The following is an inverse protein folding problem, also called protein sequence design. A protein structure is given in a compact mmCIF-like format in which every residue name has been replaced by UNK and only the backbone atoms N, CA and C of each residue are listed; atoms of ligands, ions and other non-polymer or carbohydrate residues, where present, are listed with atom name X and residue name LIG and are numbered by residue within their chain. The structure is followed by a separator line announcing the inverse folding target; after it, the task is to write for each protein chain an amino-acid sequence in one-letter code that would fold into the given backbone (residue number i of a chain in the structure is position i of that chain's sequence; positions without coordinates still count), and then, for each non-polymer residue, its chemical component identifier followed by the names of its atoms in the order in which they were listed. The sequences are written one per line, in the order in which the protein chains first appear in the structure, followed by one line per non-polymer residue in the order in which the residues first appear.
data_IF_423984840259
#
_entry.id   IF_423984840259
#
_cell.length_a   1.000
_cell.length_b   1.000
_cell.length_c   1.000
_cell.angle_alpha   90.00
_cell.angle_beta   90.00
_cell.angle_gamma   90.00
#
_symmetry.space_group_name_H-M   'P 1'
#
loop_
_entity.id
_entity.type
_entity.pdbx_description
1 polymer ?
#
# COMPACT_ATOMS: atom_id res chain seq x y z
N UNK A 1 -20.32 30.61 -21.56
CA UNK A 1 -20.45 28.91 -21.85
C UNK A 1 -19.18 28.09 -21.48
N UNK A 2 -20.08 27.66 -20.00
CA UNK A 2 -19.07 26.79 -19.14
C UNK A 2 -18.50 25.75 -19.77
N UNK A 3 -16.73 25.78 -20.20
CA UNK A 3 -16.42 24.81 -20.66
C UNK A 3 -15.85 23.92 -19.69
N UNK A 4 -16.79 22.64 -19.73
CA UNK A 4 -16.85 21.33 -18.93
C UNK A 4 -15.23 20.86 -19.26
N UNK A 5 -14.42 21.15 -18.57
CA UNK A 5 -12.95 20.10 -18.72
C UNK A 5 -13.12 19.02 -18.19
N UNK A 6 -13.15 17.60 -19.00
CA UNK A 6 -13.09 16.37 -19.06
C UNK A 6 -11.82 15.61 -18.52
N UNK A 7 -11.80 15.17 -17.40
CA UNK A 7 -10.61 14.26 -16.64
C UNK A 7 -10.16 13.72 -18.15
N UNK A 8 -8.95 13.49 -18.76
CA UNK A 8 -8.10 12.36 -19.11
C UNK A 8 -8.21 11.37 -19.42
N UNK A 9 -8.88 10.80 -20.27
CA UNK A 9 -9.19 8.92 -20.57
C UNK A 9 -7.69 8.27 -19.58
N UNK A 10 -6.40 9.05 -20.05
CA UNK A 10 -5.16 7.94 -19.27
C UNK A 10 -5.25 8.48 -17.55
N UNK A 11 -6.02 9.18 -17.31
CA UNK A 11 -5.65 9.70 -15.61
C UNK A 11 -6.50 8.24 -15.20
N UNK A 12 -5.49 7.91 -13.80
CA UNK A 12 -6.08 6.55 -13.71
C UNK A 12 -6.16 6.64 -11.55
N UNK A 13 -6.64 6.00 -11.20
CA UNK A 13 -7.09 5.51 -9.77
C UNK A 13 -6.21 4.66 -9.43
N UNK A 14 -5.80 3.88 -10.02
CA UNK A 14 -4.95 2.51 -9.80
C UNK A 14 -3.63 2.05 -10.56
N UNK A 15 -2.81 1.83 -10.59
CA UNK A 15 -1.81 1.96 -11.16
C UNK A 15 -1.05 0.24 -10.63
N UNK A 16 -0.93 -0.96 -11.22
CA UNK A 16 -0.36 -2.06 -11.07
C UNK A 16 0.98 -2.04 -12.19
N UNK A 17 2.29 -2.06 -11.11
CA UNK A 17 3.41 -2.23 -12.29
C UNK A 17 3.47 -3.23 -13.17
N UNK A 18 3.71 -3.17 -14.20
CA UNK A 18 4.43 -4.46 -15.33
C UNK A 18 5.23 -4.95 -15.27
N UNK A 19 6.45 -4.28 -14.41
CA UNK A 19 8.00 -4.80 -14.25
C UNK A 19 7.57 -5.29 -12.49
N UNK A 20 8.66 -6.01 -12.31
CA UNK A 20 9.30 -5.53 -10.85
C UNK A 20 9.85 -4.37 -10.68
N UNK A 21 9.34 -3.81 -9.22
CA UNK A 21 10.15 -2.73 -8.80
C UNK A 21 11.19 -2.88 -7.39
N UNK A 22 11.03 -3.85 -6.82
CA UNK A 22 11.90 -4.37 -6.17
C UNK A 22 12.44 -6.38 -7.15
N UNK A 23 13.86 -6.41 -6.79
CA UNK A 23 14.17 -7.16 -7.32
C UNK A 23 13.88 -8.86 -5.58
N UNK A 24 14.10 -10.04 -6.50
CA UNK A 24 13.61 -11.14 -5.77
C UNK A 24 14.64 -10.79 -3.94
N UNK A 25 16.02 -10.53 -4.64
CA UNK A 25 16.97 -10.43 -3.17
C UNK A 25 16.50 -9.31 -2.21
N UNK A 26 16.05 -8.01 -2.76
CA UNK A 26 15.98 -7.31 -2.13
C UNK A 26 14.90 -7.52 -1.06
N UNK A 27 13.48 -8.11 -1.63
CA UNK A 27 12.13 -8.59 -1.12
C UNK A 27 13.22 -9.25 -0.06
N UNK A 28 13.31 -10.22 0.06
CA UNK A 28 14.21 -10.89 1.13
C UNK A 28 14.91 -9.94 1.89
N UNK A 29 15.52 -9.60 1.73
CA UNK A 29 16.35 -8.32 3.04
C UNK A 29 15.30 -7.49 3.62
N UNK A 30 13.93 -7.27 2.84
CA UNK A 30 13.18 -6.67 3.55
C UNK A 30 12.37 -7.32 4.38
N UNK A 31 12.07 -8.68 3.62
CA UNK A 31 11.62 -9.81 4.89
C UNK A 31 12.83 -10.03 6.14
N UNK A 32 13.80 -10.18 5.86
CA UNK A 32 14.84 -10.40 6.78
C UNK A 32 14.89 -9.20 7.88
N UNK A 33 15.32 -8.05 7.50
CA UNK A 33 15.11 -6.78 8.11
C UNK A 33 14.22 -6.62 9.30
N UNK A 34 12.67 -7.46 8.53
CA UNK A 34 11.37 -7.41 9.60
C UNK A 34 11.52 -8.16 10.71
N UNK A 35 12.25 -9.10 11.14
CA UNK A 35 12.74 -9.90 11.47
C UNK A 35 13.06 -9.59 12.96
N UNK A 36 13.49 -8.75 12.91
CA UNK A 36 14.70 -7.93 13.65
C UNK A 36 14.26 -6.74 14.26
N UNK A 37 13.14 -6.37 13.71
CA UNK A 37 12.12 -5.09 14.26
C UNK A 37 11.06 -5.44 15.24
N UNK A 38 10.67 -4.27 15.59
CA UNK A 38 9.60 -4.80 16.87
C UNK A 38 8.18 -4.99 16.48
N UNK A 39 7.29 -6.43 16.76
CA UNK A 39 6.80 -6.91 15.64
C UNK A 39 4.81 -6.18 16.36
N UNK A 40 3.88 -6.11 15.84
CA UNK A 40 3.09 -5.16 16.41
C UNK A 40 1.96 -5.75 15.79
N UNK A 41 0.35 -6.00 16.40
CA UNK A 41 -0.75 -6.74 15.91
C UNK A 41 -1.15 -5.39 15.04
N UNK A 42 -1.77 -5.91 13.57
CA UNK A 42 -2.06 -4.45 12.73
C UNK A 42 -3.96 -4.00 13.49
N UNK A 43 -3.64 -2.69 13.61
CA UNK A 43 -4.33 -1.75 14.10
C UNK A 43 -5.20 -1.09 13.10
N UNK A 44 -6.65 -0.58 13.48
CA UNK A 44 -7.27 0.39 12.69
C UNK A 44 -7.76 1.42 13.78
N UNK A 45 -7.31 3.08 13.14
CA UNK A 45 -7.29 3.74 13.82
C UNK A 45 -7.08 3.68 15.20
N UNK A 46 -5.44 3.30 15.40
CA UNK A 46 -4.90 3.13 16.65
C UNK A 46 -5.45 1.60 17.39
N UNK A 47 -6.52 1.05 17.11
CA UNK A 47 -6.89 0.47 17.99
C UNK A 47 -7.21 -1.21 17.21
N UNK A 48 -6.81 -2.58 18.23
CA UNK A 48 -7.11 -3.95 18.02
C UNK A 48 -8.64 -4.08 17.28
N UNK A 49 -8.68 -4.00 16.51
CA UNK A 49 -10.65 -4.57 15.51
C UNK A 49 -10.23 -5.96 15.07
N UNK A 50 -10.31 -7.04 16.02
CA UNK A 50 -9.93 -8.50 14.92
C UNK A 50 -10.78 -9.19 14.13
N UNK A 51 -11.78 -8.36 14.11
CA UNK A 51 -13.42 -8.71 13.28
C UNK A 51 -13.10 -7.90 12.20
N UNK A 52 -12.06 -6.94 12.05
CA UNK A 52 -11.94 -6.58 10.82
C UNK A 52 -10.63 -5.90 10.32
N UNK A 53 -9.14 -6.65 11.15
CA UNK A 53 -8.20 -7.42 10.44
C UNK A 53 -7.57 -7.56 11.61
N UNK A 54 -6.68 -9.02 10.65
CA UNK A 54 -5.81 -9.69 11.41
C UNK A 54 -4.56 -9.92 10.72
N UNK A 55 -3.49 -9.44 11.20
CA UNK A 55 -2.44 -9.34 10.84
C UNK A 55 -1.24 -8.89 11.89
N UNK A 56 0.10 -9.04 11.11
CA UNK A 56 1.13 -8.77 12.26
C UNK A 56 1.85 -7.60 11.51
N UNK A 57 2.35 -6.41 12.00
CA UNK A 57 2.69 -6.03 11.29
C UNK A 57 4.33 -5.40 11.95
N UNK A 58 5.33 -4.80 11.35
CA UNK A 58 6.67 -3.87 11.73
C UNK A 58 6.87 -2.66 10.98
N UNK A 59 7.49 -1.89 11.79
CA UNK A 59 7.48 -0.76 10.79
C UNK A 59 9.13 -0.34 10.58
N UNK A 60 9.63 0.33 9.63
CA UNK A 60 10.89 0.03 8.57
C UNK A 60 11.36 1.67 9.50
N UNK A 61 12.34 1.77 10.14
CA UNK A 61 12.48 2.99 10.59
C UNK A 61 13.64 3.86 8.86
N UNK A 62 13.68 5.37 8.76
CA UNK A 62 13.91 5.74 7.44
C UNK A 62 15.56 5.50 7.07
N UNK A 63 16.02 5.33 8.55
CA UNK A 63 17.53 5.40 8.35
C UNK A 63 17.77 3.87 8.07
N UNK A 64 17.03 2.72 8.38
CA UNK A 64 17.22 1.29 7.69
C UNK A 64 17.21 1.05 6.08
N UNK A 65 16.74 2.15 5.63
CA UNK A 65 16.72 1.56 4.07
C UNK A 65 16.30 2.80 3.44
N UNK A 66 17.28 4.00 3.41
CA UNK A 66 17.24 4.80 2.44
C UNK A 66 17.06 5.19 1.45
N UNK A 67 17.98 4.10 0.74
CA UNK A 67 17.79 4.11 -0.78
C UNK A 67 16.50 3.77 -1.47
N UNK A 68 15.80 2.66 -0.53
CA UNK A 68 14.74 2.59 -1.05
C UNK A 68 13.59 3.28 -0.51
N UNK A 69 13.69 4.30 0.26
CA UNK A 69 12.23 5.09 0.33
C UNK A 69 12.75 6.36 -0.56
N UNK A 70 14.25 6.40 -0.90
CA UNK A 70 14.33 7.58 -2.10
C UNK A 70 13.72 7.21 -3.42
N UNK A 71 13.98 5.70 -3.83
CA UNK A 71 13.62 5.27 -4.90
C UNK A 71 12.02 5.17 -5.22
N UNK A 72 11.29 4.99 -3.89
CA UNK A 72 10.31 4.64 -4.01
C UNK A 72 9.81 6.17 -4.79
N UNK A 73 9.92 7.25 -3.68
CA UNK A 73 9.62 8.07 -3.42
C UNK A 73 9.31 9.09 -5.03
N UNK A 74 10.68 8.79 -5.24
CA UNK A 74 10.14 9.42 -7.11
C UNK A 74 9.55 8.58 -7.78
N UNK A 75 9.85 7.13 -7.48
CA UNK A 75 8.45 6.30 -8.26
C UNK A 75 6.74 6.71 -8.33
N UNK A 76 6.77 7.19 -7.31
CA UNK A 76 5.22 7.48 -6.75
C UNK A 76 5.24 9.15 -7.25
N UNK A 77 6.33 9.98 -7.05
CA UNK A 77 6.17 11.05 -7.59
C UNK A 77 5.95 11.13 -9.17
N UNK A 78 6.60 10.30 -9.65
CA UNK A 78 6.62 10.15 -11.39
C UNK A 78 4.74 9.84 -11.50
N UNK A 79 4.25 8.42 -10.94
CA UNK A 79 3.41 8.13 -11.14
C UNK A 79 1.89 9.18 -10.45
N UNK A 80 2.25 10.11 -9.55
CA UNK A 80 1.65 10.99 -9.38
C UNK A 80 1.08 11.93 -10.38
N UNK A 81 2.06 12.57 -11.22
CA UNK A 81 2.30 12.90 -11.97
C UNK A 81 1.07 12.31 -13.36
N UNK A 82 1.65 11.96 -13.47
CA UNK A 82 1.00 10.68 -15.22
C UNK A 82 0.11 10.87 -14.71
N UNK A 83 -0.99 10.09 -13.96
CA UNK A 83 -1.74 9.23 -13.26
C UNK A 83 -2.82 9.94 -12.32
N UNK A 84 -2.25 10.38 -10.80
CA UNK A 84 -3.21 10.65 -9.99
C UNK A 84 -3.17 12.47 -9.92
N UNK A 85 -2.45 12.57 -10.43
CA UNK A 85 -2.63 14.54 -10.39
C UNK A 85 -2.45 15.23 -8.59
N UNK A 86 -2.42 14.56 -7.42
CA UNK A 86 -2.78 14.99 -6.07
C UNK A 86 -1.72 16.12 -6.21
N UNK A 87 -1.53 17.46 -5.52
CA UNK A 87 -0.99 18.49 -5.27
C UNK A 87 0.03 18.14 -4.32
N UNK A 88 1.26 18.34 -3.98
CA UNK A 88 2.31 18.36 -3.28
C UNK A 88 2.25 17.32 -1.89
N UNK A 89 2.06 15.99 -2.54
CA UNK A 89 2.34 14.77 -1.90
C UNK A 89 3.58 14.73 -1.43
N UNK A 90 3.80 14.11 -0.22
CA UNK A 90 5.01 13.35 -0.11
C UNK A 90 5.12 12.16 1.17
N UNK A 91 6.28 11.16 0.92
CA UNK A 91 6.01 10.26 2.09
C UNK A 91 5.67 10.64 3.60
N UNK A 92 4.44 10.32 4.04
CA UNK A 92 4.25 10.62 5.41
C UNK A 92 4.39 9.79 6.40
N UNK A 93 4.93 8.58 6.51
CA UNK A 93 5.50 8.06 7.57
C UNK A 93 6.04 6.85 7.31
N UNK A 94 6.86 5.81 8.13
CA UNK A 94 7.65 4.61 7.60
C UNK A 94 6.67 3.62 7.27
N UNK A 95 7.66 2.85 6.15
CA UNK A 95 6.88 1.80 5.46
C UNK A 95 7.10 0.48 6.17
N UNK A 96 5.50 0.44 6.39
CA UNK A 96 5.04 -0.84 7.12
C UNK A 96 4.91 -2.53 6.37
N UNK A 97 6.29 -3.42 7.15
CA UNK A 97 5.83 -4.42 6.42
C UNK A 97 4.30 -5.19 7.30
N UNK A 98 3.67 -5.99 6.22
CA UNK A 98 2.84 -6.57 7.02
C UNK A 98 2.80 -7.85 6.58
N UNK A 99 2.44 -9.02 7.97
CA UNK A 99 2.69 -10.41 7.45
C UNK A 99 0.82 -10.87 7.91
N UNK A 100 0.46 -11.33 6.87
CA UNK A 100 -0.78 -12.47 6.72
C UNK A 100 -0.61 -13.55 7.08
N UNK A 101 -0.36 -14.48 7.99
CA UNK A 101 -1.04 -16.19 8.55
C UNK A 101 -2.03 -16.48 7.96
N UNK A 102 -2.00 -17.86 7.95
CA UNK A 102 -3.16 -18.89 7.95
C UNK A 102 -4.28 -17.97 8.85
N UNK A 103 -5.56 -17.97 7.94
CA UNK A 103 -6.46 -16.82 8.82
C UNK A 103 -6.47 -15.38 8.98
N UNK A 104 -5.28 -14.84 8.35
CA UNK A 104 -5.26 -13.66 8.58
C UNK A 104 -5.70 -13.18 7.48
N UNK A 105 -6.41 -11.71 8.10
CA UNK A 105 -6.85 -10.81 6.73
C UNK A 105 -7.09 -9.48 6.86
N UNK A 106 -7.47 -8.47 5.78
CA UNK A 106 -8.00 -6.87 6.42
C UNK A 106 -9.00 -6.56 5.43
N UNK A 107 -10.56 -6.63 5.92
CA UNK A 107 -11.41 -6.36 5.21
C UNK A 107 -11.61 -5.79 4.67
N UNK A 108 -12.90 -4.85 4.16
CA UNK A 108 -13.08 -3.97 3.12
C UNK A 108 -12.86 -2.15 4.06
N UNK A 109 -11.88 -1.72 3.67
CA UNK A 109 -11.30 -0.64 4.10
C UNK A 109 -11.02 0.57 3.20
N UNK A 110 -10.80 2.17 3.77
CA UNK A 110 -10.14 2.76 3.42
C UNK A 110 -9.05 3.33 3.94
N UNK A 111 -7.66 4.04 3.58
CA UNK A 111 -6.61 4.30 3.86
C UNK A 111 -6.66 5.19 4.58
N UNK A 112 -8.02 6.59 4.11
CA UNK A 112 -8.27 7.67 4.45
C UNK A 112 -9.53 7.88 4.25
N UNK A 113 -10.23 8.60 5.41
CA UNK A 113 -11.51 8.97 5.63
C UNK A 113 -11.66 10.28 4.55
N UNK A 114 -12.36 10.13 3.26
CA UNK A 114 -12.49 11.91 2.77
C UNK A 114 -13.28 12.68 3.78
N UNK A 115 -13.36 13.33 4.66
CA UNK A 115 -14.00 13.85 6.12
C UNK A 115 -12.83 14.86 6.02
N UNK A 116 -14.00 16.16 5.92
CA UNK A 116 -12.53 17.52 6.11
C UNK A 116 -11.82 17.50 7.59
N UNK A 117 -12.26 16.86 8.61
CA UNK A 117 -12.15 16.41 9.96
C UNK A 117 -10.15 16.32 9.65
N UNK A 118 -9.77 15.29 8.84
CA UNK A 118 -8.72 14.63 8.98
C UNK A 118 -7.25 15.88 9.00
N UNK A 119 -6.54 16.11 9.91
CA UNK A 119 -5.61 16.46 9.70
C UNK A 119 -4.43 16.29 9.52
N UNK A 120 -3.63 17.32 8.73
CA UNK A 120 -3.00 16.78 7.70
C UNK A 120 -1.60 16.42 8.54
N UNK A 121 -0.70 15.09 7.94
CA UNK A 121 -0.37 14.89 6.40
C UNK A 121 -1.81 14.13 6.12
N UNK A 122 -2.70 14.34 5.24
CA UNK A 122 -3.56 13.40 4.43
C UNK A 122 -3.52 12.38 3.37
N UNK A 123 -3.36 10.78 3.99
CA UNK A 123 -2.94 9.86 3.37
C UNK A 123 -3.85 9.78 1.35
N UNK A 124 -3.10 10.31 0.21
CA UNK A 124 -3.82 10.57 -0.52
C UNK A 124 -3.78 9.66 -1.78
N UNK A 125 -2.34 8.52 -1.26
CA UNK A 125 -1.84 7.39 -2.44
C UNK A 125 -1.06 6.37 -1.56
N UNK A 126 -1.83 5.06 -1.56
CA UNK A 126 -1.36 3.95 -0.92
C UNK A 126 -0.75 3.01 -1.59
N UNK A 127 0.75 2.42 -1.32
CA UNK A 127 1.12 1.36 -1.90
C UNK A 127 1.28 0.22 -1.55
N UNK A 128 0.95 -0.83 -2.30
CA UNK A 128 1.54 -2.25 -1.91
C UNK A 128 2.56 -2.67 -2.27
N UNK A 129 3.40 -3.57 -2.09
CA UNK A 129 4.23 -4.52 -2.75
C UNK A 129 4.70 -5.35 -2.17
N UNK A 130 3.92 -6.79 -3.02
CA UNK A 130 4.25 -8.25 -2.71
C UNK A 130 5.59 -8.57 -2.88
N UNK A 131 5.77 -9.45 -1.05
CA UNK A 131 8.06 -8.99 -0.81
C UNK A 131 8.35 -10.60 -0.92
N UNK A 132 7.10 -12.32 -0.59
CA UNK A 132 7.10 -12.70 -1.56
C UNK A 132 7.12 -13.48 -2.57
N UNK A 133 7.59 -14.61 -2.54
CA UNK A 133 7.06 -15.63 -4.00
C UNK A 133 5.68 -16.03 -3.96
N UNK A 134 4.56 -15.64 -4.71
CA UNK A 134 3.05 -16.12 -4.54
C UNK A 134 2.80 -17.57 -4.53
N UNK A 135 4.11 -18.60 -4.84
CA UNK A 135 3.96 -20.13 -4.34
C UNK A 135 4.23 -20.43 -3.08
N UNK A 136 4.37 -19.72 -1.98
CA UNK A 136 4.53 -19.63 -0.48
C UNK A 136 3.63 -19.86 -0.06
N UNK A 137 2.41 -19.08 -0.78
CA UNK A 137 1.10 -19.05 0.19
C UNK A 137 -0.14 -19.04 -0.47
N UNK A 138 -1.33 -19.50 -0.37
CA UNK A 138 -2.32 -19.69 -0.94
C UNK A 138 -3.65 -18.51 -0.63
N UNK A 139 -4.64 -17.58 -1.40
CA UNK A 139 -5.44 -17.00 -0.83
C UNK A 139 -4.61 -15.71 -0.52
N UNK A 140 -4.97 -14.25 0.35
CA UNK A 140 -4.46 -13.59 0.75
C UNK A 140 -4.76 -12.29 -0.97
N UNK A 141 -5.53 -12.69 -1.89
CA UNK A 141 -5.98 -11.53 -2.89
C UNK A 141 -6.03 -10.19 -2.25
N UNK A 142 -5.33 -9.14 -2.61
CA UNK A 142 -5.38 -7.96 -2.57
C UNK A 142 -6.87 -7.28 -4.06
N UNK A 143 -7.94 -7.17 -3.24
CA UNK A 143 -9.00 -6.63 -4.00
C UNK A 143 -9.23 -4.97 -3.83
N UNK A 144 -9.40 -3.73 -4.83
CA UNK A 144 -10.02 -2.91 -4.97
C UNK A 144 -11.41 -2.67 -5.77
N UNK A 145 -12.31 -2.35 -4.98
CA UNK A 145 -13.71 -1.85 -4.94
C UNK A 145 -14.20 -1.81 -6.53
N UNK A 146 -14.95 -2.29 -7.29
CA UNK A 146 -15.55 -2.06 -8.50
C UNK A 146 -13.92 -2.17 -9.69
N UNK A 147 -12.76 -3.06 -9.02
CA UNK A 147 -11.39 -3.61 -9.98
C UNK A 147 -11.66 -4.37 -10.13
N UNK A 148 -11.25 -5.38 -11.30
CA UNK A 148 -10.45 -6.45 -11.41
C UNK A 148 -8.78 -6.40 -11.28
N UNK A 149 -8.18 -7.00 -10.38
CA UNK A 149 -6.72 -6.80 -10.38
C UNK A 149 -6.04 -8.30 -10.45
N UNK A 150 -4.97 -7.73 -10.79
CA UNK A 150 -4.36 -8.78 -11.59
C UNK A 150 -3.67 -9.66 -10.44
N UNK A 151 -3.89 -10.73 -9.98
CA UNK A 151 -2.79 -11.41 -8.80
C UNK A 151 -1.50 -11.06 -8.83
N UNK A 152 -1.08 -10.83 -7.98
CA UNK A 152 0.22 -9.81 -7.68
C UNK A 152 1.49 -10.91 -7.55
N UNK A 153 2.75 -10.68 -8.29
CA UNK A 153 4.21 -10.79 -8.32
C UNK A 153 4.71 -10.28 -7.25
N UNK A 154 5.89 -11.27 -7.30
CA UNK A 154 7.12 -10.48 -5.82
C UNK A 154 7.66 -9.29 -6.90
N UNK A 155 8.14 -8.55 -5.95
CA UNK A 155 8.24 -7.21 -6.35
C UNK A 155 7.81 -6.13 -7.15
N UNK A 156 6.44 -7.11 -7.31
CA UNK A 156 5.34 -5.71 -8.05
C UNK A 156 4.60 -5.36 -7.16
N UNK A 157 4.22 -3.92 -7.49
CA UNK A 157 3.79 -3.13 -6.46
C UNK A 157 1.97 -2.67 -6.96
N UNK A 158 0.98 -2.59 -6.79
CA UNK A 158 -0.05 -2.24 -6.44
C UNK A 158 -0.04 -0.42 -5.93
N UNK A 159 -0.24 0.58 -6.78
CA UNK A 159 -0.41 2.06 -6.29
C UNK A 159 -1.93 2.63 -6.16
N UNK A 160 -2.65 3.09 -5.34
CA UNK A 160 -4.18 3.67 -5.73
C UNK A 160 -4.18 4.53 -5.10
N UNK A 161 -5.33 5.74 -4.73
CA UNK A 161 -5.67 6.26 -4.14
C UNK A 161 -6.51 6.02 -3.28
N UNK A 162 -5.89 6.76 -2.18
CA UNK A 162 -6.02 5.90 -0.17
C UNK A 162 -7.47 6.38 0.13
N UNK A 163 -8.59 7.04 -0.83
CA UNK A 163 -9.60 6.97 -0.23
C UNK A 163 -10.35 5.54 -1.61
N UNK A 164 -9.97 5.01 -1.90
CA UNK A 164 -10.67 3.44 -2.58
C UNK A 164 -10.37 2.79 -1.66
N UNK A 165 -11.69 1.80 -1.58
CA UNK A 165 -11.85 0.93 -0.75
C UNK A 165 -11.50 -0.27 -1.04
N UNK A 166 -10.37 -0.95 -0.35
CA UNK A 166 -9.88 -2.28 -1.01
C UNK A 166 -9.89 -3.20 0.48
N UNK A 167 -9.51 -4.33 0.27
CA UNK A 167 -9.01 -5.72 1.27
C UNK A 167 -8.07 -6.96 0.91
N UNK A 168 -7.56 -7.27 2.07
CA UNK A 168 -6.82 -8.54 1.45
C UNK A 168 -7.58 -9.88 1.83
N UNK A 169 -7.81 -10.74 1.23
CA UNK A 169 -8.56 -12.20 1.43
C UNK A 169 -8.37 -12.71 2.57
N UNK A 170 -8.44 -13.83 3.60
CA UNK A 170 -8.18 -14.63 4.12
C UNK A 170 -7.07 -15.55 3.32
N UNK A 171 -5.50 -15.27 4.11
CA UNK A 171 -4.70 -16.17 3.58
C UNK A 171 -5.34 -17.61 3.93
N UNK A 172 -5.00 -18.59 2.74
CA UNK A 172 -5.89 -19.41 3.63
C UNK A 172 -4.42 -20.89 3.81
N UNK A 173 -3.19 -20.70 3.25
CA UNK A 173 -2.35 -21.15 3.58
C UNK A 173 -0.91 -20.66 3.44
N UNK A 174 0.10 -20.88 4.26
CA UNK A 174 1.80 -20.33 3.97
C UNK A 174 1.24 -18.84 5.05
N UNK A 175 2.02 -17.92 4.44
CA UNK A 175 2.50 -16.75 4.71
C UNK A 175 2.67 -15.57 3.73
N UNK A 176 1.49 -14.98 3.71
CA UNK A 176 1.81 -13.61 2.42
C UNK A 176 2.46 -12.36 3.45
N UNK A 177 3.42 -11.96 2.47
CA UNK A 177 4.14 -10.45 3.48
C UNK A 177 4.20 -9.30 1.96
N UNK A 178 3.96 -8.20 2.41
CA UNK A 178 3.56 -6.96 1.52
C UNK A 178 4.66 -6.11 2.58
N UNK A 179 5.04 -5.11 1.42
CA UNK A 179 5.72 -3.97 2.02
C UNK A 179 4.00 -2.47 1.76
N UNK A 180 4.10 -1.76 2.44
CA UNK A 180 3.05 -0.78 2.43
C UNK A 180 3.63 0.72 3.01
N UNK A 181 3.18 1.83 2.36
CA UNK A 181 4.21 2.68 2.33
C UNK A 181 2.49 3.70 1.92
N UNK A 182 2.45 5.04 2.02
CA UNK A 182 1.44 6.26 1.94
C UNK A 182 2.30 7.04 1.67
N UNK A 183 1.49 7.95 0.53
CA UNK A 183 1.92 9.46 0.44
C UNK A 183 0.79 10.58 0.91
N UNK A 184 0.86 11.51 1.67
CA UNK A 184 -0.10 12.55 1.40
C UNK A 184 0.28 14.08 1.39
N UNK A 185 -0.53 14.59 2.07
CA UNK A 185 -0.23 16.27 1.59
C UNK A 185 -1.69 17.20 2.37
N UNK A 186 -1.65 18.05 1.81
CA UNK A 186 -2.71 19.54 2.62
C UNK A 186 -4.42 17.92 2.30
N UNK A 187 -5.05 18.47 3.11
CA UNK A 187 -6.53 17.81 2.49
C UNK A 187 -6.84 18.13 1.38
N UNK A 188 -7.92 17.37 0.89
CA UNK A 188 -8.70 17.53 -0.18
C UNK A 188 -9.39 19.18 -0.38
N UNK A 189 -9.20 19.57 -1.84
CA UNK A 189 -9.87 21.12 -1.79
C UNK A 189 -11.44 20.62 -2.90
#
# INVERSE_FOLDING_TARGET
MDMIITEPKWKKWVVETTSPIFTPQLCQELVDLSKTLKKEKGKIVGREVKELRKSTISWIPFDKMKLVYDDIDNLVQKINRNNFGFDGIQLTEQAQITEYQKDNFYSWHTDTAINMSDEPPVRKISMTVLLNDPSEFEGGDLEIANLTMKPMKQGHAAIFASFLQHQVKPVTKGVRRSLVMWFGGKPFK
#
